data_IF_467064123336
#
_entry.id   IF_467064123336
#
_cell.length_a   1.000
_cell.length_b   1.000
_cell.length_c   1.000
_cell.angle_alpha   90.00
_cell.angle_beta   90.00
_cell.angle_gamma   90.00
#
_symmetry.space_group_name_H-M   'P 1'
#
loop_
_entity.id
_entity.type
_entity.pdbx_description
1 polymer ?
#
# COMPACT_ATOMS: atom_id res chain seq x y z
N UNK A 1 10.49 17.12 -12.09
CA UNK A 1 9.30 15.64 -10.99
C UNK A 1 8.57 15.07 -11.44
N UNK A 2 8.14 13.55 -11.80
CA UNK A 2 7.59 12.87 -12.53
C UNK A 2 6.62 12.37 -11.88
N UNK A 3 5.29 12.25 -12.70
CA UNK A 3 4.18 11.96 -12.27
C UNK A 3 4.21 10.06 -11.75
N UNK A 4 5.01 9.74 -12.40
CA UNK A 4 5.15 8.51 -12.48
C UNK A 4 6.51 8.06 -10.56
N UNK A 5 7.06 8.86 -10.69
CA UNK A 5 7.84 8.78 -9.44
C UNK A 5 7.61 9.30 -8.21
N UNK A 6 6.45 10.54 -8.25
CA UNK A 6 5.69 10.84 -7.45
C UNK A 6 5.01 10.08 -6.97
N UNK A 7 4.29 8.99 -7.86
CA UNK A 7 3.22 8.42 -7.17
C UNK A 7 3.97 6.90 -6.79
N UNK A 8 4.95 6.44 -7.09
CA UNK A 8 5.76 5.54 -6.01
C UNK A 8 6.01 6.27 -5.00
N UNK A 9 6.52 7.32 -4.82
CA UNK A 9 6.64 7.36 -3.29
C UNK A 9 5.42 8.13 -2.34
N UNK A 10 4.23 8.62 -3.39
CA UNK A 10 3.07 8.07 -1.93
C UNK A 10 2.59 6.70 -2.16
N UNK A 11 2.93 5.82 -2.89
CA UNK A 11 2.69 4.51 -2.68
C UNK A 11 3.85 4.03 -1.52
N UNK A 12 4.86 4.22 -1.23
CA UNK A 12 5.86 3.48 -0.47
C UNK A 12 5.65 4.20 1.26
N UNK A 13 4.93 5.93 0.88
CA UNK A 13 3.96 6.29 1.84
C UNK A 13 2.93 5.81 2.84
N UNK A 14 2.64 4.88 1.66
CA UNK A 14 1.11 3.91 2.13
C UNK A 14 2.04 2.96 3.34
N UNK A 15 2.67 2.19 2.57
CA UNK A 15 3.70 1.46 3.73
C UNK A 15 4.32 1.32 4.61
N UNK A 16 4.82 2.38 4.64
CA UNK A 16 5.21 3.36 5.86
C UNK A 16 4.29 3.70 7.00
N UNK A 17 3.11 4.06 6.27
CA UNK A 17 2.41 4.60 6.97
C UNK A 17 1.38 3.55 8.39
N UNK A 18 1.43 2.49 7.11
CA UNK A 18 0.77 1.34 7.76
C UNK A 18 1.58 0.35 9.00
N UNK A 19 2.93 0.21 8.81
CA UNK A 19 3.93 -0.02 9.18
C UNK A 19 4.07 1.09 10.92
N UNK A 20 3.70 2.18 10.67
CA UNK A 20 4.18 2.95 11.60
C UNK A 20 2.93 3.17 12.74
N UNK A 21 2.21 3.10 12.39
CA UNK A 21 0.00 2.55 12.57
C UNK A 21 0.70 1.54 13.54
N UNK A 22 0.98 0.26 12.68
CA UNK A 22 0.73 -1.20 13.45
C UNK A 22 2.07 -1.16 14.66
N UNK A 23 2.90 -0.17 14.58
CA UNK A 23 4.17 0.35 15.66
C UNK A 23 3.13 0.74 16.98
N UNK A 24 2.42 1.74 16.78
CA UNK A 24 1.78 2.79 18.08
C UNK A 24 0.73 1.93 18.36
N UNK A 25 -0.31 0.91 17.36
CA UNK A 25 -1.39 -0.11 18.36
C UNK A 25 -0.37 -1.05 18.84
N UNK A 26 0.37 -1.52 18.71
CA UNK A 26 1.04 -2.04 19.65
C UNK A 26 1.52 -1.65 21.19
N UNK A 27 2.18 -0.63 20.79
CA UNK A 27 2.52 0.26 22.29
C UNK A 27 1.87 0.90 23.03
N UNK A 28 0.37 1.09 22.16
CA UNK A 28 -0.71 1.28 22.95
C UNK A 28 -1.47 0.62 23.78
N UNK A 29 -1.31 -0.92 23.49
CA UNK A 29 -1.59 -2.23 23.61
C UNK A 29 -3.25 -2.54 23.03
N UNK A 30 -3.37 -1.82 22.41
CA UNK A 30 -4.92 -1.72 21.47
C UNK A 30 -4.87 -3.55 20.56
N UNK A 31 -5.61 -4.13 20.67
CA UNK A 31 -6.26 -5.30 19.65
C UNK A 31 -6.12 -4.89 18.39
N UNK A 32 -5.93 -4.09 17.84
CA UNK A 32 -6.13 -3.52 16.55
C UNK A 32 -4.77 -3.64 15.65
N UNK A 33 -5.21 -4.07 14.18
CA UNK A 33 -4.02 -4.56 13.24
C UNK A 33 -3.76 -3.33 12.42
N UNK A 34 -2.50 -3.11 11.83
CA UNK A 34 -2.53 -2.16 10.39
C UNK A 34 -1.52 -3.12 9.35
N UNK A 35 -1.71 -3.05 8.45
CA UNK A 35 -0.97 -3.93 7.34
C UNK A 35 -1.34 -3.25 5.83
N UNK A 36 0.08 -3.44 5.16
CA UNK A 36 -0.45 -2.77 3.68
C UNK A 36 -0.70 -3.75 2.63
N UNK A 37 -1.25 -3.24 1.62
CA UNK A 37 -1.04 -4.66 0.71
C UNK A 37 -0.86 -4.05 -1.03
N UNK A 38 -0.56 -4.72 -1.79
CA UNK A 38 -1.05 -4.76 -2.94
C UNK A 38 -2.15 -5.24 -3.63
N UNK A 39 -2.75 -4.67 -4.83
CA UNK A 39 -4.30 -5.60 -4.86
C UNK A 39 -3.73 -6.40 -6.70
N UNK A 40 -2.55 -6.53 -6.70
CA UNK A 40 -2.12 -6.95 -7.78
C UNK A 40 -2.10 -5.99 -8.98
N UNK A 41 -1.75 -5.98 -10.32
CA UNK A 41 -1.82 -5.42 -11.27
C UNK A 41 -3.63 -5.84 -12.21
N UNK A 42 -4.00 -4.39 -11.92
CA UNK A 42 -5.85 -4.31 -12.48
C UNK A 42 -5.47 -3.07 -13.21
N UNK A 43 -6.65 -3.06 -14.00
CA UNK A 43 -6.63 -2.57 -15.10
C UNK A 43 -7.38 -0.88 -14.35
N UNK A 44 -6.63 -0.22 -14.08
CA UNK A 44 -6.90 0.90 -13.41
C UNK A 44 -6.87 2.09 -14.96
N UNK A 45 -7.45 3.27 -14.25
CA UNK A 45 -7.24 4.47 -15.38
C UNK A 45 -6.15 5.09 -15.00
N UNK A 46 -5.02 4.42 -14.60
CA UNK A 46 -3.83 5.32 -13.57
C UNK A 46 -3.14 6.16 -14.83
N UNK A 47 -2.61 5.34 -15.72
CA UNK A 47 -2.19 5.57 -16.92
C UNK A 47 -2.58 6.45 -18.10
N UNK A 48 -4.06 6.67 -18.18
CA UNK A 48 -4.72 7.12 -19.11
C UNK A 48 -4.32 8.95 -19.53
N UNK A 49 -3.50 8.74 -19.46
CA UNK A 49 -2.44 10.26 -19.40
C UNK A 49 -1.44 10.43 -20.02
N UNK A 50 -0.53 9.21 -20.36
CA UNK A 50 0.90 8.61 -20.11
C UNK A 50 0.93 7.67 -22.09
N UNK A 51 0.03 8.49 -23.14
CA UNK A 51 -0.38 7.85 -24.09
C UNK A 51 0.83 7.03 -24.49
N UNK A 52 2.02 6.70 -24.25
CA UNK A 52 3.03 5.66 -24.89
C UNK A 52 2.53 4.29 -23.60
N UNK A 53 2.31 4.87 -22.34
CA UNK A 53 2.32 3.94 -21.33
C UNK A 53 1.10 3.23 -21.41
N UNK A 54 -0.35 4.50 -22.06
CA UNK A 54 -1.44 3.57 -22.26
C UNK A 54 -1.74 2.72 -22.90
N UNK A 55 -0.91 3.29 -24.40
CA UNK A 55 -1.31 1.60 -25.37
C UNK A 55 -0.68 0.67 -25.32
N UNK A 56 0.61 0.86 -24.31
CA UNK A 56 1.47 -0.93 -23.91
C UNK A 56 0.14 -1.61 -22.85
N UNK A 57 0.02 -0.78 -21.87
CA UNK A 57 -0.89 -1.17 -20.82
C UNK A 57 -2.51 -1.68 -21.44
N UNK A 58 -3.13 -1.44 -22.57
CA UNK A 58 -3.88 -1.93 -22.85
C UNK A 58 -4.01 -2.95 -24.11
N UNK A 59 -2.40 -2.56 -24.30
CA UNK A 59 -2.14 -4.40 -25.44
C UNK A 59 -1.15 -5.35 -24.21
N UNK A 60 -0.60 -5.20 -23.41
CA UNK A 60 -0.41 -6.42 -22.17
C UNK A 60 -1.60 -6.67 -21.58
N UNK A 61 -2.01 -5.64 -21.41
CA UNK A 61 -3.09 -5.61 -19.60
C UNK A 61 -4.14 -6.67 -20.26
N UNK A 62 -4.43 -7.22 -21.25
CA UNK A 62 -5.27 -7.77 -21.71
C UNK A 62 -4.70 -9.42 -21.03
N UNK A 63 -3.79 -9.11 -20.74
CA UNK A 63 -3.01 -10.67 -20.90
C UNK A 63 -2.11 -10.74 -18.43
N UNK A 64 -2.61 -9.46 -18.39
CA UNK A 64 -2.04 -9.47 -16.91
C UNK A 64 -2.73 -9.06 -16.07
N UNK A 65 -4.00 -8.10 -16.42
CA UNK A 65 -4.51 -7.71 -15.84
C UNK A 65 -5.62 -8.79 -15.18
N UNK A 66 -6.10 -8.56 -13.40
CA UNK A 66 -6.50 -9.22 -12.62
C UNK A 66 -8.26 -8.70 -13.02
N UNK A 67 -9.18 -9.48 -13.30
CA UNK A 67 -10.78 -9.34 -12.72
C UNK A 67 -10.88 -8.81 -11.83
N UNK A 68 -12.23 -8.06 -11.21
CA UNK A 68 -12.52 -7.12 -9.90
C UNK A 68 -12.57 -8.54 -8.71
N UNK A 69 -13.11 -9.55 -8.73
CA UNK A 69 -12.81 -10.02 -7.61
C UNK A 69 -11.64 -10.49 -7.52
N UNK A 70 -10.46 -10.72 -8.46
CA UNK A 70 -9.02 -11.50 -8.50
C UNK A 70 -8.15 -10.43 -7.59
N UNK A 71 -8.69 -8.72 -8.29
CA UNK A 71 -8.60 -7.69 -7.72
C UNK A 71 -8.50 -7.13 -6.15
N UNK A 72 -10.07 -7.46 -6.16
CA UNK A 72 -9.73 -7.24 -4.61
C UNK A 72 -9.67 -8.29 -3.49
N UNK A 73 -9.56 -9.52 -3.58
CA UNK A 73 -9.29 -10.70 -3.21
C UNK A 73 -7.96 -10.75 -2.16
N UNK A 74 -6.99 -10.24 -2.15
CA UNK A 74 -5.89 -8.93 -1.36
C UNK A 74 -6.35 -8.60 -0.17
N UNK A 75 -7.22 -7.59 -0.39
CA UNK A 75 -7.75 -6.85 0.49
C UNK A 75 -9.07 -7.44 1.18
N UNK A 76 -9.68 -8.34 0.97
CA UNK A 76 -10.89 -9.46 1.49
C UNK A 76 -10.00 -9.95 1.86
N UNK A 77 -9.10 -10.70 1.74
CA UNK A 77 -8.32 -11.56 2.67
C UNK A 77 -7.57 -11.02 3.81
N UNK A 78 -6.95 -9.50 3.91
CA UNK A 78 -6.13 -9.23 4.58
C UNK A 78 -7.21 -8.35 5.55
N UNK A 79 -8.47 -8.12 4.89
CA UNK A 79 -9.68 -7.79 5.90
C UNK A 79 -10.18 -8.53 6.79
N UNK A 80 -10.43 -9.59 6.60
CA UNK A 80 -11.33 -11.05 7.21
C UNK A 80 -11.16 -12.40 7.05
N UNK A 81 -9.72 -12.62 6.44
CA UNK A 81 -9.88 -14.05 6.61
C UNK A 81 -9.30 -14.36 8.24
N UNK A 82 -9.80 -15.25 8.59
CA UNK A 82 -8.80 -15.85 10.38
C UNK A 82 -8.00 -16.22 10.55
N UNK A 83 -6.66 -16.77 9.12
CA UNK A 83 -5.58 -16.99 9.19
C UNK A 83 -4.78 -15.88 9.51
N UNK A 84 -5.11 -14.70 9.35
CA UNK A 84 -4.21 -13.20 9.46
C UNK A 84 -5.09 -12.31 10.73
N UNK A 85 -5.82 -13.16 11.55
CA UNK A 85 -6.67 -12.60 12.41
C UNK A 85 -4.91 -12.45 13.46
N UNK A 86 -4.84 -10.91 13.98
CA UNK A 86 -3.53 -10.49 14.99
C UNK A 86 -2.50 -10.53 13.90
N UNK A 87 -2.30 -11.00 12.96
CA UNK A 87 -1.55 -10.29 12.05
C UNK A 87 -1.13 -8.36 11.45
N UNK A 88 0.12 -8.08 11.95
CA UNK A 88 0.58 -6.30 12.12
C UNK A 88 1.05 -6.30 11.54
N UNK A 89 1.73 -5.23 10.76
CA UNK A 89 2.86 -4.71 10.13
C UNK A 89 3.18 -5.55 9.04
N UNK A 90 2.36 -6.02 8.52
CA UNK A 90 3.23 -6.86 7.08
C UNK A 90 2.34 -6.33 6.18
N UNK A 91 3.12 -6.52 5.09
CA UNK A 91 2.99 -6.42 3.59
C UNK A 91 2.13 -7.67 2.80
N UNK A 92 0.98 -7.38 1.80
CA UNK A 92 0.65 -8.38 1.43
C UNK A 92 0.35 -8.13 0.28
N UNK A 93 0.83 -9.22 -0.69
CA UNK A 93 0.43 -9.63 -2.37
C UNK A 93 -0.12 -10.63 -2.75
N UNK A 94 -1.19 -10.95 -3.80
CA UNK A 94 -1.85 -12.22 -3.85
C UNK A 94 -1.70 -13.14 -2.98
N UNK A 95 -3.16 -12.18 -1.57
CA UNK A 95 -3.13 -13.16 -0.80
C UNK A 95 -2.36 -13.76 0.28
N UNK A 96 -1.18 -13.48 -0.01
CA UNK A 96 0.06 -13.87 1.04
C UNK A 96 0.96 -12.81 1.65
N UNK A 97 1.78 -12.77 2.79
CA UNK A 97 2.88 -11.60 3.08
C UNK A 97 4.06 -12.05 1.82
N UNK A 98 4.09 -10.70 1.59
CA UNK A 98 5.61 -10.27 0.59
C UNK A 98 6.28 -10.06 0.93
N UNK A 99 7.40 -10.06 0.08
CA UNK A 99 8.61 -9.15 0.23
C UNK A 99 8.54 -7.88 0.41
N UNK A 100 9.42 -6.68 0.65
CA UNK A 100 9.20 -5.32 0.98
C UNK A 100 10.80 -4.88 0.26
N UNK A 101 10.28 -3.38 0.03
CA UNK A 101 11.82 -3.03 -0.43
C UNK A 101 11.99 -2.54 1.44
N UNK A 102 13.48 -2.38 0.93
CA UNK A 102 14.67 -1.77 2.28
C UNK A 102 14.22 -0.40 2.45
N UNK A 103 13.57 0.22 1.79
CA UNK A 103 13.00 1.74 2.09
C UNK A 103 11.62 1.54 3.06
N UNK A 104 10.75 0.71 2.76
CA UNK A 104 9.72 0.18 3.46
C UNK A 104 9.66 -0.23 4.70
N UNK A 105 10.62 -0.83 4.70
CA UNK A 105 11.16 -1.57 6.64
C UNK A 105 11.74 -0.61 7.34
N UNK A 106 12.66 0.49 6.79
CA UNK A 106 13.01 1.94 7.46
C UNK A 106 12.03 2.49 8.37
N UNK A 107 11.79 1.96 9.79
CA UNK A 107 11.62 2.22 10.88
C UNK A 107 11.33 3.55 11.28
N UNK A 108 13.02 4.43 10.65
CA UNK A 108 13.35 5.64 10.96
C UNK A 108 12.59 6.68 10.05
N UNK A 109 12.78 5.91 8.47
CA UNK A 109 11.92 6.48 7.77
C UNK A 109 10.26 6.43 8.05
N UNK A 110 9.72 5.68 8.64
CA UNK A 110 8.47 5.77 9.03
C UNK A 110 7.76 6.76 9.91
N UNK A 111 8.75 6.34 11.15
CA UNK A 111 8.68 7.49 12.03
C UNK A 111 8.81 9.27 11.28
N UNK A 112 9.72 9.31 10.68
CA UNK A 112 9.60 10.37 9.83
C UNK A 112 8.41 11.23 9.32
N UNK A 113 8.62 10.03 8.41
CA UNK A 113 7.04 10.84 7.56
C UNK A 113 5.73 10.55 8.32
N UNK A 114 5.58 10.06 9.26
CA UNK A 114 4.34 10.50 10.24
C UNK A 114 4.40 11.60 11.05
N UNK A 115 5.20 12.17 11.54
CA UNK A 115 5.45 13.44 12.22
C UNK A 115 5.47 14.36 11.00
N UNK A 116 5.96 14.24 10.30
CA UNK A 116 6.03 15.25 8.93
C UNK A 116 4.48 15.74 8.46
N UNK A 117 3.31 13.99 8.70
CA UNK A 117 2.12 13.94 7.86
C UNK A 117 1.18 14.52 9.07
N UNK A 118 1.82 14.64 10.39
CA UNK A 118 1.20 15.18 11.22
C UNK A 118 1.15 16.87 11.39
N UNK A 119 2.32 16.99 10.72
CA UNK A 119 2.54 19.01 11.08
C UNK A 119 1.38 19.35 10.05
N UNK A 120 1.67 19.08 8.81
CA UNK A 120 1.15 18.75 7.55
C UNK A 120 -0.89 19.06 7.46
N UNK A 121 -1.03 18.14 8.92
CA UNK A 121 -2.69 17.85 8.20
C UNK A 121 -2.99 18.70 9.92
N UNK A 122 -2.34 18.49 11.01
CA UNK A 122 -3.11 19.63 11.90
C UNK A 122 -3.60 20.66 11.14
N UNK A 123 -5.09 21.04 11.72
CA UNK A 123 -5.91 22.24 11.47
C UNK A 123 -4.99 23.28 11.96
N UNK A 124 -4.86 24.11 10.88
CA UNK A 124 -4.59 25.70 11.56
C UNK A 124 -5.76 26.44 12.25
N UNK A 125 -5.16 26.28 13.42
CA UNK A 125 -5.81 27.65 14.49
C UNK A 125 -6.53 29.00 13.93
#
# INVERSE_FOLDING_TARGET
YTSIFAYGQSKLANILHANELARRFKEEGVEITANSLHPGAIATNLLRHHGILEGVVNWVGKYFLKNIPQGAATTCYAALHPQVKGVTGNYFADSNISTQSSLSLDAELAKKLWDFSLDLTEPKC
#
